data_IF_191886826411
#
_entry.id   IF_191886826411
#
_cell.length_a   1.000
_cell.length_b   1.000
_cell.length_c   1.000
_cell.angle_alpha   90.00
_cell.angle_beta   90.00
_cell.angle_gamma   90.00
#
_symmetry.space_group_name_H-M   'P 1'
#
loop_
_entity.id
_entity.type
_entity.pdbx_description
1 polymer ?
#
# COMPACT_ATOMS: atom_id res chain seq x y z
N UNK A 1 -46.77 -44.78 -44.96
CA UNK A 1 -45.35 -44.11 -44.91
C UNK A 1 -45.23 -42.97 -43.53
N UNK A 2 -45.36 -43.45 -42.03
CA UNK A 2 -45.55 -42.61 -41.64
C UNK A 2 -44.52 -43.02 -40.09
N UNK A 3 -43.68 -42.11 -40.14
CA UNK A 3 -42.35 -42.31 -39.53
C UNK A 3 -42.86 -41.49 -38.07
N UNK A 4 -42.48 -42.69 -37.00
CA UNK A 4 -41.92 -42.07 -35.73
C UNK A 4 -40.68 -42.89 -35.38
N UNK A 5 -40.09 -42.81 -34.23
CA UNK A 5 -39.90 -41.43 -33.20
C UNK A 5 -39.23 -40.57 -32.66
N UNK A 6 -39.31 -39.71 -32.48
CA UNK A 6 -38.44 -38.51 -31.70
C UNK A 6 -37.45 -39.46 -30.55
N UNK A 7 -35.92 -39.26 -30.74
CA UNK A 7 -35.05 -39.37 -30.10
C UNK A 7 -34.19 -38.03 -30.14
N UNK A 8 -34.18 -37.01 -29.37
CA UNK A 8 -33.37 -36.22 -28.94
C UNK A 8 -32.70 -36.46 -27.36
N UNK A 9 -31.35 -36.95 -27.96
CA UNK A 9 -30.47 -37.07 -26.70
C UNK A 9 -30.54 -36.05 -25.55
N UNK A 10 -30.67 -36.73 -24.58
CA UNK A 10 -30.09 -36.35 -22.75
C UNK A 10 -29.27 -35.18 -23.14
N UNK A 11 -29.21 -33.89 -22.76
CA UNK A 11 -28.26 -32.87 -22.37
C UNK A 11 -27.99 -33.56 -20.83
N UNK A 12 -27.14 -34.25 -20.48
CA UNK A 12 -26.59 -34.42 -19.36
C UNK A 12 -25.92 -32.84 -18.68
N UNK A 13 -26.65 -32.38 -17.66
CA UNK A 13 -26.21 -31.15 -16.97
C UNK A 13 -24.74 -31.63 -16.34
N UNK A 14 -23.63 -31.37 -16.52
CA UNK A 14 -22.25 -31.52 -16.06
C UNK A 14 -23.10 -30.48 -14.60
N UNK A 15 -22.60 -31.02 -13.27
CA UNK A 15 -22.90 -29.48 -12.29
C UNK A 15 -21.00 -29.17 -12.04
N UNK A 16 -21.70 -27.72 -12.24
CA UNK A 16 -20.11 -27.21 -12.02
C UNK A 16 -19.66 -27.44 -11.13
N UNK A 17 -18.22 -28.24 -10.75
CA UNK A 17 -17.71 -28.90 -9.75
C UNK A 17 -17.28 -27.41 -8.83
N UNK A 18 -18.31 -27.41 -7.58
CA UNK A 18 -17.89 -26.41 -6.22
C UNK A 18 -16.81 -25.85 -6.60
N UNK A 19 -16.12 -24.74 -6.64
CA UNK A 19 -15.11 -24.25 -5.93
C UNK A 19 -14.84 -25.12 -4.63
N UNK A 20 -13.83 -25.26 -4.22
CA UNK A 20 -13.46 -25.89 -3.04
C UNK A 20 -13.53 -24.51 -1.78
N UNK A 21 -14.18 -24.64 -1.32
CA UNK A 21 -14.39 -23.56 -0.50
C UNK A 21 -13.40 -23.51 0.43
N UNK A 22 -13.33 -21.94 0.15
CA UNK A 22 -11.86 -21.28 0.94
C UNK A 22 -11.88 -21.79 2.74
N UNK A 23 -10.98 -22.27 2.97
CA UNK A 23 -10.99 -22.63 4.94
C UNK A 23 -11.20 -21.30 5.39
N UNK A 24 -12.00 -21.20 6.25
CA UNK A 24 -11.99 -19.94 6.94
C UNK A 24 -11.18 -19.51 7.76
N UNK A 25 -10.41 -18.60 6.93
CA UNK A 25 -8.91 -17.92 7.73
C UNK A 25 -9.72 -16.96 9.07
N UNK A 26 -8.52 -17.90 9.83
CA UNK A 26 -8.84 -17.40 11.42
C UNK A 26 -8.59 -15.94 11.62
N UNK A 27 -9.18 -14.59 12.27
CA UNK A 27 -8.41 -13.45 12.34
C UNK A 27 -7.65 -13.44 13.07
N UNK A 28 -6.90 -13.05 11.33
CA UNK A 28 -5.34 -12.45 11.68
C UNK A 28 -5.21 -10.93 12.55
N UNK A 29 -4.69 -11.13 13.59
CA UNK A 29 -4.93 -10.42 14.39
C UNK A 29 -3.42 -9.09 14.10
N UNK A 30 -4.32 -7.80 13.36
CA UNK A 30 -3.02 -6.85 13.63
C UNK A 30 -1.75 -6.97 14.70
N UNK A 31 -0.20 -6.93 14.40
CA UNK A 31 0.05 -6.67 15.46
C UNK A 31 0.62 -5.42 15.32
N UNK A 32 -0.26 -4.31 16.19
CA UNK A 32 0.29 -2.87 16.10
C UNK A 32 1.52 -2.38 17.05
N UNK A 33 2.04 -3.15 17.67
CA UNK A 33 3.63 -2.60 18.16
C UNK A 33 4.24 -3.20 16.96
N UNK A 34 4.37 -4.12 15.91
CA UNK A 34 5.23 -4.36 15.02
C UNK A 34 4.76 -2.72 13.97
N UNK A 35 3.55 -2.64 13.65
CA UNK A 35 3.46 -1.30 12.90
C UNK A 35 3.56 0.06 13.67
N UNK A 36 3.89 0.68 14.94
CA UNK A 36 4.07 1.30 15.65
C UNK A 36 6.07 0.99 15.22
N UNK A 37 6.56 0.16 15.64
CA UNK A 37 8.21 -0.27 15.32
C UNK A 37 8.69 0.31 14.02
N UNK A 38 8.15 0.10 13.42
CA UNK A 38 7.99 0.82 11.56
C UNK A 38 7.93 1.55 11.24
N UNK A 39 6.50 2.42 12.09
CA UNK A 39 6.68 3.84 11.71
C UNK A 39 7.57 5.05 12.88
N UNK A 40 8.12 4.15 13.46
CA UNK A 40 9.05 4.94 14.65
C UNK A 40 10.58 5.58 13.60
N UNK A 41 10.58 6.73 13.37
CA UNK A 41 11.87 7.31 12.91
C UNK A 41 13.10 6.68 13.71
N UNK A 42 14.31 5.95 13.32
CA UNK A 42 15.18 5.87 13.93
C UNK A 42 16.22 6.73 14.23
N UNK A 43 16.77 6.79 15.53
CA UNK A 43 17.70 8.01 15.98
C UNK A 43 19.16 7.85 14.93
N UNK A 44 19.41 6.93 14.03
CA UNK A 44 20.62 6.53 12.87
C UNK A 44 19.72 6.11 11.67
N UNK A 45 19.88 6.56 10.54
CA UNK A 45 19.60 5.85 9.24
C UNK A 45 20.78 4.94 8.74
N UNK A 46 20.33 3.78 8.02
CA UNK A 46 21.38 2.82 8.30
C UNK A 46 21.58 2.81 6.91
N UNK A 47 22.39 4.06 6.43
CA UNK A 47 22.64 3.91 4.53
C UNK A 47 23.50 3.26 4.44
N UNK A 48 24.61 2.98 4.75
CA UNK A 48 25.52 1.47 4.36
C UNK A 48 24.80 0.55 4.64
N UNK A 49 24.15 0.26 5.15
CA UNK A 49 23.17 -1.49 4.34
C UNK A 49 22.22 -1.17 3.91
N UNK A 50 21.44 0.21 3.43
CA UNK A 50 20.59 0.20 2.43
C UNK A 50 21.25 0.94 0.80
N UNK A 51 22.55 1.61 1.26
CA UNK A 51 23.47 1.23 -0.45
C UNK A 51 23.62 -0.40 -0.74
N UNK A 52 24.19 -1.22 0.27
CA UNK A 52 24.58 -2.38 0.33
C UNK A 52 23.21 -2.93 -0.48
N UNK A 53 22.41 -3.15 0.23
CA UNK A 53 20.51 -3.60 -0.44
C UNK A 53 20.39 -2.99 -1.89
N UNK A 54 20.58 -1.80 -2.10
CA UNK A 54 20.13 -1.22 -3.20
C UNK A 54 21.36 -1.90 -4.31
N UNK A 55 22.62 -2.02 -4.07
CA UNK A 55 23.47 -2.79 -5.24
C UNK A 55 22.92 -4.38 -5.40
N UNK A 56 22.44 -4.86 -4.73
CA UNK A 56 22.19 -6.02 -4.62
C UNK A 56 20.34 -6.39 -5.50
N UNK A 57 19.78 -5.12 -5.10
CA UNK A 57 18.73 -5.08 -5.50
C UNK A 57 17.82 -5.91 -7.05
N UNK A 58 16.92 -6.34 -7.56
CA UNK A 58 17.08 -6.21 -9.18
C UNK A 58 15.25 -5.18 -9.47
N UNK A 59 15.09 -5.03 -10.21
CA UNK A 59 13.54 -4.67 -10.88
C UNK A 59 12.64 -5.63 -10.81
N UNK A 60 11.51 -5.45 -10.01
CA UNK A 60 10.71 -6.25 -9.89
C UNK A 60 11.03 -6.88 -8.20
N UNK A 61 11.82 -7.09 -7.46
CA UNK A 61 12.20 -7.27 -6.69
C UNK A 61 11.56 -6.67 -5.31
N UNK A 62 10.66 -7.86 -4.63
CA UNK A 62 9.52 -7.52 -3.42
C UNK A 62 10.15 -7.13 -2.29
N UNK A 63 10.07 -5.43 -1.98
CA UNK A 63 10.96 -4.43 -1.12
C UNK A 63 9.99 -4.10 -0.11
N UNK A 64 10.11 -3.54 1.34
CA UNK A 64 9.64 -2.68 2.10
C UNK A 64 10.18 -1.58 2.05
N UNK A 65 10.03 -0.14 2.03
CA UNK A 65 10.70 1.51 1.98
C UNK A 65 9.76 1.66 2.85
N UNK A 66 10.65 2.76 4.27
CA UNK A 66 10.03 3.23 5.06
C UNK A 66 10.45 4.62 5.01
N UNK A 67 9.57 5.57 4.36
CA UNK A 67 10.25 7.05 4.41
C UNK A 67 9.40 8.06 5.35
N UNK A 68 10.21 9.05 5.74
CA UNK A 68 9.76 10.45 6.51
C UNK A 68 9.84 11.63 5.31
N UNK A 69 8.33 12.11 4.75
CA UNK A 69 8.25 12.77 4.02
C UNK A 69 7.34 13.97 4.84
N UNK A 70 8.02 15.48 5.04
CA UNK A 70 7.15 16.73 5.45
C UNK A 70 6.11 16.89 4.47
N UNK A 71 4.79 17.11 4.44
CA UNK A 71 4.37 17.00 5.58
C UNK A 71 3.38 16.39 6.39
N UNK A 72 3.93 14.87 5.11
CA UNK A 72 2.98 13.14 5.51
C UNK A 72 3.81 12.20 6.91
N UNK A 73 4.98 13.23 7.46
CA UNK A 73 5.15 12.30 8.49
C UNK A 73 5.75 10.63 7.76
N UNK A 74 6.02 10.19 8.62
CA UNK A 74 6.21 8.70 8.91
C UNK A 74 5.61 7.80 7.96
N UNK A 75 5.83 7.04 6.96
CA UNK A 75 4.87 5.91 6.36
C UNK A 75 6.08 4.79 5.78
N UNK A 76 5.22 3.52 5.50
CA UNK A 76 5.82 2.70 5.35
C UNK A 76 5.16 2.31 3.71
N UNK A 77 5.63 2.09 2.51
CA UNK A 77 5.33 1.12 1.33
C UNK A 77 6.04 0.09 1.41
N UNK A 78 5.18 -1.22 0.83
CA UNK A 78 5.82 -2.08 0.10
C UNK A 78 5.46 -2.71 -0.53
N UNK A 79 5.82 -3.40 -1.85
CA UNK A 79 5.74 -3.28 -2.92
C UNK A 79 6.88 -3.83 -3.87
N UNK A 80 6.38 -4.08 -5.37
CA UNK A 80 7.82 -4.72 -6.38
C UNK A 80 8.47 -3.56 -6.51
N UNK A 81 9.53 -2.88 -6.24
CA UNK A 81 10.85 -2.36 -6.57
C UNK A 81 11.24 -2.20 -8.08
N UNK A 82 10.93 -1.18 -8.84
CA UNK A 82 11.05 -0.77 -10.30
C UNK A 82 12.41 0.08 -10.02
N UNK A 83 13.10 -0.43 -10.91
CA UNK A 83 14.33 0.30 -11.76
C UNK A 83 14.37 0.77 -12.96
N UNK A 84 15.04 1.96 -13.01
CA UNK A 84 15.06 2.85 -14.49
C UNK A 84 16.24 3.34 -14.81
N UNK A 85 16.73 2.53 -15.98
CA UNK A 85 18.13 2.89 -16.78
C UNK A 85 18.15 4.25 -17.23
N UNK A 86 17.39 4.63 -17.44
CA UNK A 86 17.07 6.10 -17.85
C UNK A 86 17.43 6.74 -16.88
N UNK A 87 17.21 6.78 -15.93
CA UNK A 87 17.27 7.93 -14.71
C UNK A 87 18.49 7.51 -13.40
N UNK A 88 18.80 5.83 -13.66
CA UNK A 88 20.03 5.59 -12.67
C UNK A 88 19.21 5.63 -10.98
N UNK A 89 18.06 4.98 -11.01
CA UNK A 89 16.69 5.19 -10.15
C UNK A 89 16.38 3.97 -10.01
N UNK A 90 15.79 3.45 -8.37
CA UNK A 90 14.95 2.92 -8.15
C UNK A 90 13.28 3.77 -7.28
N UNK A 91 12.24 2.80 -7.89
CA UNK A 91 11.02 3.66 -8.24
C UNK A 91 10.27 2.82 -6.90
N UNK A 92 9.51 2.90 -5.86
CA UNK A 92 8.07 2.15 -5.11
C UNK A 92 7.04 2.77 -5.48
N UNK A 93 6.00 1.94 -5.90
CA UNK A 93 4.77 2.63 -6.30
C UNK A 93 4.95 3.77 -7.24
N UNK A 94 4.84 5.18 -6.45
CA UNK A 94 5.19 6.34 -7.17
C UNK A 94 6.46 6.94 -6.20
N UNK A 95 6.72 6.74 -5.63
CA UNK A 95 8.14 7.74 -5.21
C UNK A 95 9.61 6.87 -5.09
N UNK A 96 10.33 7.63 -5.45
CA UNK A 96 12.14 8.08 -5.78
C UNK A 96 12.57 7.22 -4.35
N UNK A 97 13.07 5.51 -4.33
CA UNK A 97 13.58 5.61 -3.20
C UNK A 97 15.00 5.73 -3.31
N UNK A 98 15.97 5.77 -4.62
CA UNK A 98 17.00 6.37 -4.87
C UNK A 98 17.56 6.59 -5.82
N UNK A 99 18.29 7.70 -5.84
CA UNK A 99 19.34 7.51 -6.98
C UNK A 99 20.68 7.43 -7.28
N UNK A 100 21.45 7.20 -8.18
CA UNK A 100 22.74 6.29 -8.55
C UNK A 100 23.05 5.07 -7.84
N UNK A 101 21.63 4.85 -7.66
CA UNK A 101 22.44 3.39 -5.77
C UNK A 101 22.63 4.32 -4.73
N UNK A 102 22.03 5.31 -4.65
CA UNK A 102 21.88 6.09 -3.34
C UNK A 102 20.75 6.33 -2.76
N UNK A 103 19.92 6.16 -1.60
CA UNK A 103 18.93 6.19 -0.96
C UNK A 103 19.22 7.67 -0.58
N UNK A 104 17.36 8.05 -1.13
CA UNK A 104 17.33 9.58 -0.83
C UNK A 104 16.66 9.65 0.65
N UNK A 105 16.98 11.25 0.59
CA UNK A 105 17.11 11.69 2.19
C UNK A 105 15.80 10.98 2.66
N UNK A 106 14.87 11.18 2.25
CA UNK A 106 13.58 10.91 3.14
C UNK A 106 13.43 9.21 3.28
N UNK A 107 14.86 8.48 2.63
CA UNK A 107 14.25 6.97 3.06
C UNK A 107 15.02 6.77 4.45
N UNK A 108 13.93 6.48 5.21
CA UNK A 108 14.73 6.08 6.32
C UNK A 108 15.60 4.43 6.67
N UNK A 109 14.52 3.32 5.74
CA UNK A 109 14.89 2.09 5.59
C UNK A 109 14.58 1.89 4.67
N UNK A 110 15.61 0.28 3.75
CA UNK A 110 14.83 -0.28 2.55
C UNK A 110 14.69 -1.85 3.53
N UNK A 111 14.27 -2.57 3.17
CA UNK A 111 14.61 -4.23 3.76
C UNK A 111 13.53 -4.81 2.27
N UNK A 112 14.35 -6.54 1.98
CA UNK A 112 13.68 -7.36 1.54
C UNK A 112 12.12 -7.52 2.08
N UNK A 113 10.97 -7.82 1.48
CA UNK A 113 9.96 -8.14 2.38
C UNK A 113 9.08 -9.65 1.33
N UNK A 114 9.37 -11.11 2.12
CA UNK A 114 8.95 -12.00 2.03
C UNK A 114 7.21 -12.15 1.23
N UNK A 115 6.35 -11.86 1.87
CA UNK A 115 5.27 -11.37 1.18
C UNK A 115 4.66 -10.10 1.68
N UNK A 116 3.98 -9.45 0.18
CA UNK A 116 3.06 -8.51 0.21
C UNK A 116 1.72 -8.65 1.91
N UNK A 117 1.55 -9.48 1.94
CA UNK A 117 0.89 -10.36 2.85
C UNK A 117 1.20 -9.98 4.56
N UNK A 118 2.86 -9.72 4.34
CA UNK A 118 3.36 -9.99 5.75
C UNK A 118 3.04 -8.68 6.90
N UNK A 119 2.58 -7.30 6.51
CA UNK A 119 2.35 -6.29 6.55
C UNK A 119 1.47 -6.02 8.02
N UNK A 120 0.11 -7.31 7.43
CA UNK A 120 -0.81 -7.42 8.55
C UNK A 120 -1.89 -7.83 8.42
N UNK A 121 -2.08 -8.95 9.26
CA UNK A 121 -2.79 -9.92 9.46
C UNK A 121 -4.08 -9.10 9.30
N UNK A 122 -4.74 -10.12 8.05
CA UNK A 122 -6.23 -9.36 6.88
C UNK A 122 -7.30 -9.24 8.20
N UNK A 123 -7.59 -7.86 8.38
CA UNK A 123 -8.59 -7.59 8.67
C UNK A 123 -9.54 -7.82 8.01
N UNK A 124 -10.54 -8.79 8.37
CA UNK A 124 -12.06 -9.55 7.57
C UNK A 124 -12.90 -8.19 7.43
N UNK A 125 -12.79 -6.80 8.27
CA UNK A 125 -13.58 -5.67 7.59
C UNK A 125 -13.43 -5.26 6.37
N UNK A 126 -13.34 -5.86 5.53
CA UNK A 126 -13.36 -4.62 3.79
C UNK A 126 -14.89 -3.73 4.32
N UNK A 127 -14.37 -2.81 5.03
CA UNK A 127 -15.51 -1.32 5.07
C UNK A 127 -15.52 -0.53 4.51
N UNK A 128 -16.08 -0.88 2.76
CA UNK A 128 -15.44 -0.12 1.42
C UNK A 128 -16.64 1.02 2.44
N UNK A 129 -17.06 1.70 3.47
CA UNK A 129 -18.10 2.40 3.52
C UNK A 129 -17.13 3.90 4.73
N UNK A 130 -16.33 4.88 4.42
CA UNK A 130 -16.59 5.99 4.48
C UNK A 130 -16.71 6.33 5.91
N UNK A 131 -15.35 6.04 6.97
CA UNK A 131 -15.18 6.66 7.83
C UNK A 131 -13.83 7.14 8.10
N UNK A 132 -12.78 6.77 7.12
CA UNK A 132 -11.07 7.49 7.41
C UNK A 132 -10.99 8.72 7.40
N UNK A 133 -10.28 9.13 8.67
CA UNK A 133 -10.48 10.70 9.28
C UNK A 133 -9.25 10.70 9.27
N UNK A 134 -8.45 11.61 9.27
CA UNK A 134 -7.36 12.82 9.85
C UNK A 134 -6.74 11.64 10.80
N UNK A 135 -5.67 11.32 11.25
CA UNK A 135 -4.76 10.57 11.86
C UNK A 135 -5.17 9.36 12.41
N UNK A 136 -6.38 8.74 11.56
CA UNK A 136 -6.35 6.98 11.25
C UNK A 136 -4.98 6.60 11.19
N UNK A 137 -4.59 5.88 11.80
CA UNK A 137 -3.47 4.74 11.25
C UNK A 137 -4.29 3.73 10.23
N UNK A 138 -4.15 3.35 8.84
CA UNK A 138 -4.55 2.49 8.14
C UNK A 138 -3.68 1.65 7.41
N UNK A 139 -4.00 0.68 6.64
CA UNK A 139 -3.25 0.10 5.54
C UNK A 139 -4.06 0.32 4.62
N UNK A 140 -3.52 0.41 3.39
CA UNK A 140 -3.86 0.83 2.11
C UNK A 140 -3.55 0.27 0.88
N UNK A 141 -4.17 -0.36 0.58
CA UNK A 141 -3.37 -1.47 -1.55
C UNK A 141 -3.78 -0.37 -2.20
N UNK A 142 -3.21 -0.05 -2.97
CA UNK A 142 -3.17 0.39 -4.32
C UNK A 142 -2.80 -0.16 -5.61
N UNK A 143 -3.29 -0.29 -6.89
CA UNK A 143 -2.80 -0.89 -7.71
C UNK A 143 -3.43 0.49 -9.09
N UNK A 144 -2.04 0.77 -9.61
CA UNK A 144 -2.19 1.45 -10.87
C UNK A 144 -2.44 0.77 -12.25
N UNK A 145 -2.75 1.73 -13.33
CA UNK A 145 -3.29 1.30 -14.62
C UNK A 145 -2.49 0.84 -15.15
N UNK A 146 -0.74 1.42 -14.81
CA UNK A 146 0.62 1.07 -15.88
C UNK A 146 1.08 -0.08 -14.97
N UNK A 147 0.84 -0.12 -13.97
CA UNK A 147 2.04 -1.01 -12.80
C UNK A 147 0.91 -2.63 -12.32
N UNK A 148 0.84 -3.56 -12.79
CA UNK A 148 -0.12 -4.60 -12.92
C UNK A 148 0.14 -5.15 -10.84
N UNK A 149 1.36 -4.77 -10.76
CA UNK A 149 1.83 -4.94 -9.47
C UNK A 149 0.98 -3.77 -7.97
N UNK A 150 0.01 -4.88 -7.38
CA UNK A 150 -0.20 -4.09 -6.19
C UNK A 150 0.92 -3.87 -5.06
N UNK A 151 0.35 -2.30 -4.02
CA UNK A 151 1.38 -2.14 -3.52
C UNK A 151 0.98 -1.55 -2.20
N UNK A 152 0.99 -1.60 -0.90
CA UNK A 152 0.73 -1.49 0.16
C UNK A 152 1.41 -0.05 1.08
N UNK A 153 0.44 0.78 1.22
CA UNK A 153 1.35 1.83 2.20
C UNK A 153 0.15 2.20 3.86
N UNK A 154 1.52 1.81 4.73
CA UNK A 154 0.85 1.89 6.16
C UNK A 154 1.59 3.43 6.79
N UNK A 155 0.30 3.92 7.10
CA UNK A 155 0.83 5.83 7.58
C UNK A 155 -1.17 6.19 8.32
N UNK A 156 -0.27 7.26 8.63
CA UNK A 156 -1.29 8.21 9.31
C UNK A 156 -2.03 8.57 8.11
N UNK A 157 -3.25 8.92 8.39
CA UNK A 157 -4.51 9.62 7.01
C UNK A 157 -3.73 10.95 7.80
N UNK A 158 -3.76 11.85 6.41
CA UNK A 158 -3.57 12.93 6.45
C UNK A 158 -4.86 13.84 5.50
N UNK A 159 -5.20 14.70 6.39
CA UNK A 159 -6.27 15.46 5.40
C UNK A 159 -5.79 16.86 4.46
N UNK A 160 -6.44 17.51 4.14
CA UNK A 160 -6.50 18.65 3.25
C UNK A 160 -7.61 19.52 3.93
N UNK A 161 -6.63 20.97 4.44
CA UNK A 161 -8.20 22.18 4.81
C UNK A 161 -8.90 22.24 3.38
N UNK A 162 -8.33 23.21 2.55
CA UNK A 162 -9.34 23.43 1.41
C UNK A 162 -9.64 22.86 0.30
N UNK A 163 -9.17 21.26 0.62
CA UNK A 163 -9.63 20.25 -0.61
C UNK A 163 -10.30 19.63 -0.23
N UNK A 164 -10.55 19.05 1.07
CA UNK A 164 -11.23 17.83 1.51
C UNK A 164 -10.41 16.50 0.76
N UNK A 165 -9.41 16.77 0.61
CA UNK A 165 -8.39 15.52 -0.29
C UNK A 165 -8.11 14.84 1.04
N UNK A 166 -8.08 13.09 1.38
CA UNK A 166 -7.60 12.76 2.23
C UNK A 166 -6.84 11.74 1.63
N UNK A 167 -5.33 11.08 2.15
CA UNK A 167 -4.72 10.49 1.71
C UNK A 167 -4.03 9.70 2.59
N UNK A 168 -3.03 9.17 2.57
CA UNK A 168 -1.92 8.29 3.07
C UNK A 168 -0.58 8.59 2.67
N UNK A 169 0.52 8.64 3.71
CA UNK A 169 1.55 9.02 3.06
C UNK A 169 1.26 10.14 1.62
N UNK A 170 2.13 9.51 0.52
CA UNK A 170 1.47 10.75 -1.10
C UNK A 170 0.60 10.24 -1.49
N UNK A 171 -0.14 9.04 -1.30
CA UNK A 171 -1.21 8.42 -1.65
C UNK A 171 -2.51 8.96 -1.46
N UNK A 172 -3.47 9.79 -2.64
CA UNK A 172 -4.78 9.91 -2.11
C UNK A 172 -5.83 8.59 -1.72
N UNK A 173 -6.09 8.63 -0.93
CA UNK A 173 -7.79 7.25 -0.59
C UNK A 173 -8.86 8.26 -1.79
N UNK A 174 -9.28 9.60 -0.94
CA UNK A 174 -10.36 10.03 -1.31
C UNK A 174 -10.02 11.35 -1.46
N UNK A 175 -10.85 11.75 -2.96
CA UNK A 175 -11.28 12.90 -3.51
C UNK A 175 -12.19 13.73 -3.55
N UNK A 176 -12.68 15.10 -3.46
CA UNK A 176 -14.17 14.75 -2.42
C UNK A 176 -15.27 14.55 -2.91
N UNK A 177 -15.30 13.53 -1.61
CA UNK A 177 -16.96 12.74 -1.55
C UNK A 177 -16.35 11.08 -2.83
N UNK A 178 -14.96 10.66 -3.43
CA UNK A 178 -14.72 10.26 -4.31
C UNK A 178 -13.61 9.29 -3.91
N UNK A 179 -13.53 8.01 -3.87
CA UNK A 179 -12.56 7.11 -3.69
C UNK A 179 -11.96 6.84 -5.02
N UNK A 180 -10.58 7.70 -5.08
CA UNK A 180 -9.47 7.00 -6.14
C UNK A 180 -10.00 5.67 -7.10
N UNK A 181 -9.93 5.77 -8.42
CA UNK A 181 -9.72 4.64 -8.85
C UNK A 181 -8.55 3.54 -8.51
N UNK A 182 -7.33 4.07 -8.22
CA UNK A 182 -6.34 3.29 -7.83
C UNK A 182 -6.41 2.23 -6.36
N UNK A 183 -7.63 3.20 -5.32
CA UNK A 183 -7.66 2.16 -4.16
C UNK A 183 -8.37 0.77 -4.32
N UNK A 184 -7.53 -0.50 -3.82
CA UNK A 184 -8.29 -1.26 -3.95
C UNK A 184 -8.96 -1.80 -2.48
N UNK A 185 -8.23 -1.57 -1.75
CA UNK A 185 -8.56 -1.36 -0.33
C UNK A 185 -8.03 -0.72 0.76
N UNK A 186 -8.71 -0.49 1.52
CA UNK A 186 -8.69 0.44 3.01
C UNK A 186 -8.97 -0.88 4.17
N UNK A 187 -7.69 -0.69 5.06
CA UNK A 187 -8.21 -1.15 6.52
C UNK A 187 -7.71 -0.13 8.06
N UNK A 188 -8.67 0.37 8.41
CA UNK A 188 -7.89 0.87 9.93
C UNK A 188 -7.46 0.38 10.73
N UNK A 189 -5.99 0.51 10.91
CA UNK A 189 -5.03 -0.47 11.93
C UNK A 189 -5.34 0.24 13.67
N UNK A 190 -5.48 1.47 13.35
CA UNK A 190 -5.70 2.20 14.97
C UNK A 190 -6.56 3.65 14.95
N UNK A 191 -7.11 3.69 15.57
CA UNK A 191 -7.82 4.75 16.11
C UNK A 191 -6.62 6.01 16.57
N UNK A 192 -6.93 7.89 16.07
CA UNK A 192 -6.05 8.68 16.04
C UNK A 192 -5.90 8.52 17.55
N UNK A 193 -4.84 9.04 17.82
CA UNK A 193 -3.64 8.75 19.08
C UNK A 193 -3.65 7.65 20.19
N UNK A 194 -4.24 6.26 19.47
CA UNK A 194 -4.32 5.50 20.38
C UNK A 194 -2.49 4.72 20.02
N UNK A 195 -1.80 4.49 19.40
CA UNK A 195 -0.15 4.02 19.13
C UNK A 195 0.61 4.56 19.70
N UNK A 196 0.57 6.02 19.98
CA UNK A 196 1.77 6.83 20.52
C UNK A 196 2.37 7.51 19.54
N UNK A 197 2.34 6.91 18.13
CA UNK A 197 2.99 7.88 17.18
C UNK A 197 2.76 8.92 16.65
N UNK A 198 3.88 9.67 16.47
CA UNK A 198 3.31 11.07 15.95
C UNK A 198 2.49 11.40 14.46
N UNK A 199 1.10 11.57 14.76
CA UNK A 199 0.29 12.14 13.92
C UNK A 199 0.51 13.46 13.18
N UNK A 200 0.64 13.18 11.79
CA UNK A 200 0.81 14.70 10.89
C UNK A 200 -0.03 15.52 11.26
N UNK A 201 0.38 16.93 11.15
CA UNK A 201 -1.08 17.81 10.96
C UNK A 201 -1.33 18.08 10.14
N UNK A 202 -2.82 18.62 9.88
CA UNK A 202 -3.77 18.56 8.30
C UNK A 202 -2.96 19.72 7.48
N UNK A 203 -2.67 19.64 6.15
CA UNK A 203 -2.44 20.05 5.37
C UNK A 203 -3.18 21.12 4.38
N UNK A 204 -2.38 22.36 3.92
CA UNK A 204 -2.95 23.55 3.74
C UNK A 204 -3.77 22.63 2.15
N UNK A 205 -3.00 22.06 1.45
CA UNK A 205 -3.33 21.56 -0.24
C UNK A 205 -2.27 20.19 -0.51
N UNK A 206 -2.59 19.55 -1.47
CA UNK A 206 -1.79 18.33 -1.94
C UNK A 206 -0.78 18.14 -2.65
N UNK A 207 -0.49 19.53 -3.31
CA UNK A 207 -0.22 19.69 -4.36
C UNK A 207 1.24 21.06 -4.26
N UNK A 208 1.30 21.67 -3.28
CA UNK A 208 2.38 22.62 -2.79
C UNK A 208 3.44 22.08 -2.15
N UNK A 209 4.33 21.13 -2.75
CA UNK A 209 5.32 20.11 -2.18
C UNK A 209 6.46 19.74 -2.97
N UNK A 210 6.16 20.44 -4.21
CA UNK A 210 7.26 19.65 -5.17
C UNK A 210 8.07 21.08 -5.41
N UNK A 211 8.33 22.35 -4.90
CA UNK A 211 8.74 23.13 -4.48
C UNK A 211 9.77 23.70 -3.23
N UNK A 212 10.55 22.69 -3.16
CA UNK A 212 12.04 22.98 -2.25
C UNK A 212 12.83 21.62 -2.12
N UNK A 213 13.65 21.57 -3.09
CA UNK A 213 14.65 20.34 -3.08
C UNK A 213 15.73 20.86 -3.85
N UNK A 214 16.40 21.77 -3.30
CA UNK A 214 17.90 22.28 -3.43
C UNK A 214 19.07 20.90 -3.07
#
# INVERSE_FOLDING_TARGET
>A
MELAPADLRAASHTPIRALAAWPPTEPAFVDIDYVTSLLTAPNRRPVSAMRLLLQELASGDLVRVVLSVEPFGVFAVTGRIMYSDIVDAFYLGSQLVSSRREPLKSVLSISRAERATEMCPRSVSSSRATTVRHGHLVEAIFQRDFDPAPFHVVGHVVSTTSAAIVGVGQWVLEFPGRTVSALQDIAVLAEPGTTGLLCPSTVQAWAEFDEDSD
#
